data_IF_566941948470
#
_entry.id   IF_566941948470
#
_cell.length_a   1.000
_cell.length_b   1.000
_cell.length_c   1.000
_cell.angle_alpha   90.00
_cell.angle_beta   90.00
_cell.angle_gamma   90.00
#
_symmetry.space_group_name_H-M   'P 1'
#
loop_
_entity.id
_entity.type
_entity.pdbx_description
1 polymer ?
#
# COMPACT_ATOMS: atom_id res chain seq x y z
N UNK A 1 12.57 -14.60 -17.73
CA UNK A 1 12.78 -13.40 -17.97
C UNK A 1 13.49 -13.05 -19.71
N UNK A 2 13.21 -13.88 -20.40
CA UNK A 2 13.77 -14.06 -21.81
C UNK A 2 12.26 -13.59 -22.62
N UNK A 3 10.90 -13.53 -22.15
CA UNK A 3 9.75 -13.21 -22.54
C UNK A 3 9.17 -12.32 -22.96
N UNK A 4 9.80 -10.79 -22.22
CA UNK A 4 9.54 -9.95 -22.75
C UNK A 4 10.41 -9.20 -24.05
N UNK A 5 11.28 -9.74 -24.20
CA UNK A 5 12.41 -9.77 -25.16
C UNK A 5 11.47 -10.73 -26.56
N UNK A 6 10.32 -11.54 -26.16
CA UNK A 6 9.81 -12.43 -27.45
C UNK A 6 9.42 -11.35 -28.44
N UNK A 7 8.57 -10.66 -27.38
CA UNK A 7 7.42 -9.62 -28.44
C UNK A 7 5.78 -10.21 -28.18
N UNK A 8 5.48 -11.47 -28.04
CA UNK A 8 4.28 -11.95 -27.37
C UNK A 8 3.74 -12.42 -26.36
N UNK A 9 2.92 -10.90 -26.18
CA UNK A 9 1.77 -10.94 -25.06
C UNK A 9 1.42 -11.61 -24.65
N UNK A 10 0.82 -12.49 -25.43
CA UNK A 10 0.27 -13.81 -25.37
C UNK A 10 0.49 -15.21 -24.57
N UNK A 11 2.21 -15.30 -24.92
CA UNK A 11 3.09 -16.14 -24.30
C UNK A 11 3.19 -15.69 -22.88
N UNK A 12 3.60 -13.96 -22.40
CA UNK A 12 3.86 -13.67 -21.09
C UNK A 12 2.42 -13.62 -20.20
N UNK A 13 1.13 -13.38 -20.64
CA UNK A 13 0.13 -13.78 -19.98
C UNK A 13 -0.16 -15.17 -19.38
N UNK A 14 0.08 -16.39 -20.33
CA UNK A 14 0.16 -17.23 -20.08
C UNK A 14 1.18 -18.13 -19.00
N UNK A 15 2.37 -17.45 -19.12
CA UNK A 15 3.22 -18.17 -18.18
C UNK A 15 3.15 -17.31 -16.88
N UNK A 16 2.62 -15.71 -17.24
CA UNK A 16 3.04 -15.14 -15.53
C UNK A 16 1.02 -15.98 -14.95
N UNK A 17 0.23 -16.50 -15.53
CA UNK A 17 -0.79 -16.80 -14.94
C UNK A 17 -0.34 -18.15 -14.54
N UNK A 18 0.50 -19.05 -15.15
CA UNK A 18 1.14 -20.36 -14.98
C UNK A 18 1.89 -20.33 -13.86
N UNK A 19 2.75 -19.41 -13.65
CA UNK A 19 3.85 -19.02 -12.19
C UNK A 19 3.29 -18.17 -11.04
N UNK A 20 2.18 -17.95 -11.00
CA UNK A 20 1.14 -17.26 -10.30
C UNK A 20 1.33 -17.59 -8.88
N UNK A 21 1.21 -18.70 -8.71
CA UNK A 21 1.60 -19.75 -7.45
C UNK A 21 -0.40 -19.36 -7.02
N UNK A 22 -1.64 -19.29 -7.55
CA UNK A 22 -2.36 -18.82 -7.41
C UNK A 22 -3.46 -20.47 -7.75
N UNK A 23 -4.15 -20.83 -6.66
CA UNK A 23 -5.01 -19.94 -5.57
C UNK A 23 -4.25 -20.31 -4.05
N UNK A 24 -2.99 -20.32 -4.16
CA UNK A 24 -2.28 -20.01 -3.11
C UNK A 24 -2.68 -18.92 -1.92
N UNK A 25 -1.99 -18.61 -0.92
CA UNK A 25 -2.79 -18.14 -0.11
C UNK A 25 -1.76 -16.73 0.12
N UNK A 26 -0.77 -16.45 -0.59
CA UNK A 26 0.12 -15.32 -0.76
C UNK A 26 0.47 -15.48 -2.74
N UNK A 27 0.18 -13.97 -2.97
CA UNK A 27 0.63 -13.75 -4.13
C UNK A 27 2.02 -13.75 -4.50
N UNK A 28 2.68 -14.62 -5.59
CA UNK A 28 3.80 -14.14 -6.08
C UNK A 28 4.51 -12.98 -6.06
N UNK A 29 5.18 -12.88 -4.88
CA UNK A 29 5.97 -11.19 -4.58
C UNK A 29 7.18 -11.65 -6.11
N UNK A 30 7.89 -12.64 -6.15
CA UNK A 30 9.32 -12.78 -6.51
C UNK A 30 8.74 -11.89 -8.19
N UNK A 31 7.85 -12.74 -8.06
CA UNK A 31 7.16 -12.91 -9.95
C UNK A 31 7.09 -11.10 -10.11
N UNK A 32 5.92 -11.14 -9.60
CA UNK A 32 5.46 -9.63 -8.89
C UNK A 32 6.92 -8.46 -9.21
N UNK A 33 7.55 -8.64 -8.60
CA UNK A 33 8.49 -7.80 -8.35
C UNK A 33 9.65 -7.74 -9.59
N UNK A 34 9.57 -8.78 -10.02
CA UNK A 34 10.79 -9.56 -11.71
C UNK A 34 10.01 -8.33 -12.54
N UNK A 35 8.53 -9.05 -12.40
CA UNK A 35 8.19 -7.91 -13.54
C UNK A 35 8.08 -6.60 -13.70
N UNK A 36 7.84 -5.87 -12.42
CA UNK A 36 7.73 -4.26 -11.89
C UNK A 36 9.12 -4.59 -12.27
N UNK A 37 9.64 -5.05 -11.78
CA UNK A 37 11.49 -4.19 -12.13
C UNK A 37 12.17 -4.44 -14.06
N UNK A 38 11.93 -5.00 -15.06
CA UNK A 38 11.70 -5.38 -16.12
C UNK A 38 10.66 -4.15 -16.50
N UNK A 39 9.60 -4.09 -16.42
CA UNK A 39 9.05 -3.24 -16.67
C UNK A 39 9.43 -1.72 -16.92
N UNK A 40 10.42 -1.64 -15.81
CA UNK A 40 11.05 -0.08 -15.30
C UNK A 40 12.51 0.13 -16.18
N UNK A 41 13.44 -1.41 -16.06
CA UNK A 41 14.56 -1.53 -17.30
C UNK A 41 13.88 -0.86 -18.23
N UNK A 42 13.00 -1.55 -19.06
CA UNK A 42 12.96 -1.03 -20.77
C UNK A 42 12.50 -0.08 -21.33
N UNK A 43 11.03 0.54 -20.24
CA UNK A 43 10.41 1.93 -20.31
C UNK A 43 11.55 3.09 -19.93
N UNK A 44 12.63 2.82 -19.58
CA UNK A 44 13.85 3.61 -19.03
C UNK A 44 14.92 3.87 -20.03
N UNK A 45 14.47 2.79 -20.63
CA UNK A 45 15.69 2.42 -22.22
C UNK A 45 15.30 3.37 -23.25
N UNK A 46 14.08 2.94 -23.67
CA UNK A 46 13.21 3.24 -25.56
C UNK A 46 12.11 3.24 -24.61
N UNK A 47 11.75 4.91 -25.35
CA UNK A 47 10.13 5.50 -25.29
C UNK A 47 9.41 4.85 -26.08
N UNK A 48 9.32 4.04 -27.09
CA UNK A 48 8.56 2.77 -27.81
C UNK A 48 8.62 1.72 -26.98
N UNK A 49 9.47 1.45 -26.21
CA UNK A 49 9.30 -0.11 -25.19
C UNK A 49 8.47 0.92 -24.45
N UNK A 50 8.76 2.14 -23.63
CA UNK A 50 7.70 2.45 -22.55
C UNK A 50 6.33 2.80 -23.24
N UNK A 51 5.84 3.11 -24.48
CA UNK A 51 4.83 3.17 -24.65
C UNK A 51 4.22 1.86 -24.71
N UNK A 52 5.04 0.79 -25.55
CA UNK A 52 4.25 -0.55 -25.27
C UNK A 52 3.70 -1.21 -24.00
N UNK A 53 5.03 -1.21 -23.10
CA UNK A 53 4.99 -1.54 -22.15
C UNK A 53 3.75 -0.64 -21.37
N UNK A 54 3.34 0.46 -21.71
CA UNK A 54 2.41 0.81 -20.83
C UNK A 54 0.97 0.41 -21.09
N UNK A 55 0.80 -0.05 -22.37
CA UNK A 55 -0.21 -0.14 -22.81
C UNK A 55 -0.84 -1.24 -22.42
N UNK A 56 0.36 -2.51 -22.19
CA UNK A 56 0.80 -4.23 -22.17
C UNK A 56 -0.07 -3.80 -20.60
N UNK A 57 0.11 -2.69 -19.51
CA UNK A 57 0.21 -2.92 -17.91
C UNK A 57 -1.16 -2.17 -17.85
N UNK A 58 -1.61 -1.55 -18.99
CA UNK A 58 -2.98 -1.01 -18.61
C UNK A 58 -3.86 -1.96 -18.88
N UNK A 59 -3.52 -2.92 -20.08
CA UNK A 59 -4.31 -3.98 -20.09
C UNK A 59 -4.80 -5.19 -19.54
N UNK A 60 -3.47 -5.47 -18.51
CA UNK A 60 -3.63 -6.41 -17.48
C UNK A 60 -4.27 -6.22 -16.79
N UNK A 61 -4.19 -4.56 -16.15
CA UNK A 61 -4.67 -3.85 -15.19
C UNK A 61 -5.87 -3.80 -15.23
N UNK A 62 -6.56 -3.88 -16.69
CA UNK A 62 -8.21 -3.70 -16.29
C UNK A 62 -8.68 -4.71 -16.66
N UNK A 63 -8.00 -6.04 -16.70
CA UNK A 63 -9.27 -7.35 -16.26
C UNK A 63 -10.14 -7.45 -15.17
N UNK A 64 -11.25 -7.75 -15.79
CA UNK A 64 -12.43 -7.27 -14.78
C UNK A 64 -12.23 -8.64 -13.27
N UNK A 65 -12.89 -7.70 -12.36
CA UNK A 65 -13.29 -9.15 -11.16
C UNK A 65 -13.83 -10.21 -11.60
N UNK A 66 -15.40 -10.04 -12.82
CA UNK A 66 -15.74 -10.86 -13.81
C UNK A 66 -15.17 -12.10 -14.61
N UNK A 67 -13.57 -11.33 -15.47
CA UNK A 67 -13.35 -12.63 -16.34
C UNK A 67 -12.21 -13.07 -14.96
N UNK A 68 -11.75 -12.72 -14.40
CA UNK A 68 -10.48 -12.75 -13.85
C UNK A 68 -10.94 -12.58 -11.90
N UNK A 69 -12.05 -13.57 -11.82
CA UNK A 69 -12.42 -13.04 -9.84
C UNK A 69 -11.14 -14.09 -9.05
N UNK A 70 -11.38 -13.60 -7.65
CA UNK A 70 -10.56 -13.48 -6.86
C UNK A 70 -10.23 -15.60 -6.69
N UNK A 71 -8.59 -15.52 -6.62
CA UNK A 71 -8.45 -16.46 -6.45
C UNK A 71 -8.06 -17.86 -7.92
N UNK A 72 -8.67 -16.59 -9.07
CA UNK A 72 -8.26 -17.18 -10.62
C UNK A 72 -6.85 -16.73 -10.92
N UNK A 73 -5.94 -17.84 -11.41
CA UNK A 73 -4.83 -17.70 -11.77
C UNK A 73 -4.47 -16.22 -12.87
N UNK A 74 -5.45 -15.80 -13.52
CA UNK A 74 -5.38 -14.85 -14.50
C UNK A 74 -5.54 -13.33 -13.77
N UNK A 75 -6.23 -13.47 -12.26
CA UNK A 75 -6.11 -12.32 -11.26
C UNK A 75 -4.67 -11.82 -10.97
N UNK A 76 -3.51 -13.16 -11.70
CA UNK A 76 -2.65 -12.16 -11.29
C UNK A 76 -2.02 -11.38 -12.14
N UNK A 77 -2.51 -11.47 -13.80
CA UNK A 77 -2.52 -10.57 -14.75
C UNK A 77 -2.50 -9.09 -14.37
N UNK A 78 -3.75 -8.60 -13.42
CA UNK A 78 -3.87 -7.52 -12.69
C UNK A 78 -3.32 -6.80 -11.80
N UNK A 79 -2.51 -8.02 -10.78
CA UNK A 79 -1.44 -7.87 -10.14
C UNK A 79 -0.09 -7.68 -10.98
N UNK A 80 -0.03 -7.55 -12.17
CA UNK A 80 1.35 -7.65 -12.59
C UNK A 80 1.08 -6.10 -13.45
N UNK A 81 0.10 -5.86 -13.93
CA UNK A 81 -0.42 -4.97 -14.52
C UNK A 81 -0.36 -3.54 -13.68
N UNK A 82 -0.89 -3.54 -12.73
CA UNK A 82 -0.68 -3.00 -11.49
C UNK A 82 0.23 -2.11 -10.92
N UNK A 83 1.54 -3.12 -10.85
CA UNK A 83 2.79 -3.02 -10.59
C UNK A 83 3.80 -2.46 -11.61
N UNK A 84 3.41 -2.89 -12.76
CA UNK A 84 3.99 -1.96 -13.86
C UNK A 84 3.53 -0.92 -14.33
N UNK A 85 2.54 -0.95 -13.65
CA UNK A 85 1.68 0.65 -13.64
C UNK A 85 2.88 1.56 -12.66
N UNK A 86 2.72 1.05 -11.27
CA UNK A 86 3.97 1.52 -10.30
C UNK A 86 4.81 2.07 -10.66
N UNK A 87 5.88 0.85 -11.20
CA UNK A 87 7.04 0.78 -12.04
C UNK A 87 7.30 2.12 -12.79
N UNK A 88 6.50 2.15 -14.05
CA UNK A 88 6.46 3.24 -15.06
C UNK A 88 6.29 4.74 -14.59
N UNK A 89 5.48 4.51 -13.21
CA UNK A 89 5.59 5.96 -12.59
C UNK A 89 6.65 6.67 -11.88
N UNK A 90 7.50 5.25 -11.60
CA UNK A 90 9.06 5.60 -11.13
C UNK A 90 10.09 5.76 -11.90
N UNK A 91 9.67 6.12 -13.47
CA UNK A 91 10.76 6.29 -14.22
C UNK A 91 10.75 7.75 -14.26
N UNK A 92 9.91 8.38 -14.39
CA UNK A 92 10.14 9.84 -14.45
C UNK A 92 9.06 10.83 -13.51
N UNK A 93 9.32 11.92 -13.44
CA UNK A 93 8.61 12.47 -12.12
C UNK A 93 7.35 13.53 -13.07
N UNK A 94 7.17 12.95 -14.29
CA UNK A 94 5.74 13.29 -14.93
C UNK A 94 5.31 12.10 -15.19
N UNK A 95 5.22 11.10 -14.90
CA UNK A 95 4.70 9.70 -15.02
C UNK A 95 3.85 9.52 -13.70
N UNK A 96 4.52 10.19 -12.84
CA UNK A 96 3.80 10.00 -10.84
C UNK A 96 2.61 9.72 -11.45
N UNK A 97 1.74 11.30 -11.45
CA UNK A 97 0.66 11.14 -10.94
C UNK A 97 -0.37 10.51 -11.92
N UNK A 98 -0.11 10.16 -13.29
CA UNK A 98 -0.87 9.08 -13.85
C UNK A 98 -0.39 7.38 -13.26
N UNK A 99 0.66 7.52 -12.52
CA UNK A 99 0.51 6.35 -11.92
C UNK A 99 -0.12 6.32 -10.47
N UNK A 100 -0.14 7.08 -9.56
CA UNK A 100 -1.03 7.18 -8.60
C UNK A 100 -2.68 7.10 -9.12
N UNK A 101 -3.01 7.89 -9.41
CA UNK A 101 -4.34 8.04 -10.49
C UNK A 101 -4.95 6.27 -10.73
N UNK A 102 -4.27 5.59 -11.07
CA UNK A 102 -4.67 3.92 -11.32
C UNK A 102 -4.20 3.30 -10.09
N UNK A 103 -3.60 3.91 -9.19
CA UNK A 103 -3.18 2.94 -8.17
C UNK A 103 -4.76 3.40 -7.09
N UNK A 104 -4.87 4.45 -7.22
CA UNK A 104 -5.95 4.65 -6.53
C UNK A 104 -7.13 3.82 -6.50
N UNK A 105 -7.84 3.59 -8.51
CA UNK A 105 -8.35 2.99 -8.57
C UNK A 105 -8.39 1.60 -8.47
N UNK A 106 -7.37 0.93 -8.29
CA UNK A 106 -6.70 -0.35 -8.03
C UNK A 106 -7.33 -0.03 -6.09
N UNK A 107 -7.12 0.48 -5.69
CA UNK A 107 -7.06 0.82 -4.19
C UNK A 107 -8.51 0.37 -4.01
N UNK A 108 -9.40 0.51 -4.62
CA UNK A 108 -10.71 0.12 -4.16
C UNK A 108 -11.26 -1.37 -5.34
N UNK A 109 -10.05 -1.88 -5.75
CA UNK A 109 -11.22 -2.96 -6.34
C UNK A 109 -11.26 -4.05 -4.98
N UNK A 110 -12.96 -4.93 -5.80
CA UNK A 110 -13.10 -5.73 -4.97
C UNK A 110 -12.19 -6.99 -4.35
N UNK A 111 -11.15 -7.28 -4.95
CA UNK A 111 -9.92 -8.35 -5.21
C UNK A 111 -8.63 -7.67 -4.10
N UNK A 112 -8.57 -8.60 -2.98
CA UNK A 112 -8.01 -8.03 -1.63
C UNK A 112 -6.17 -8.33 -2.34
N UNK A 113 -5.95 -8.84 -3.63
CA UNK A 113 -4.46 -8.72 -4.05
C UNK A 113 -4.22 -7.97 -4.82
N UNK A 114 -5.43 -7.17 -5.58
CA UNK A 114 -5.14 -6.11 -6.35
C UNK A 114 -5.21 -4.92 -5.58
N UNK A 115 -6.02 -4.60 -4.31
CA UNK A 115 -5.50 -3.94 -3.62
C UNK A 115 -3.86 -3.52 -2.70
N UNK A 116 -4.01 -4.61 -2.43
CA UNK A 116 -2.16 -4.76 -2.12
C UNK A 116 -1.16 -4.91 -2.64
N UNK A 117 -1.46 -5.02 -4.14
CA UNK A 117 -0.42 -4.83 -5.61
C UNK A 117 -0.45 -2.84 -5.35
N UNK A 118 -1.77 -2.80 -5.36
CA UNK A 118 -1.36 -0.73 -4.99
C UNK A 118 -0.73 -0.32 -4.19
N UNK A 119 -0.59 -0.75 -2.46
CA UNK A 119 -0.07 -0.03 -1.63
C UNK A 119 1.62 -0.36 -1.75
N UNK A 120 1.44 -1.87 -2.31
CA UNK A 120 3.20 -2.04 -2.90
C UNK A 120 3.83 -0.95 -3.75
N UNK A 121 2.95 -0.30 -4.83
CA UNK A 121 3.20 0.23 -5.56
C UNK A 121 3.31 1.76 -4.85
N UNK A 122 2.77 2.11 -3.91
CA UNK A 122 3.14 3.37 -3.23
C UNK A 122 4.25 3.75 -2.90
N UNK A 123 4.61 2.86 -2.14
CA UNK A 123 5.90 2.40 -1.21
C UNK A 123 7.30 2.62 -2.71
N UNK A 124 6.99 1.82 -3.98
CA UNK A 124 8.10 2.06 -4.87
C UNK A 124 7.88 3.83 -5.41
N UNK A 125 6.95 4.42 -5.94
CA UNK A 125 6.79 6.11 -5.88
C UNK A 125 7.44 6.37 -4.96
N UNK A 126 6.71 5.84 -3.45
CA UNK A 126 7.79 7.22 -2.45
C UNK A 126 9.13 7.19 -2.18
N UNK A 127 9.42 5.51 -2.85
CA UNK A 127 11.17 5.70 -2.64
C UNK A 127 11.66 6.34 -3.81
N UNK A 128 11.28 7.13 -4.98
CA UNK A 128 11.99 7.46 -5.96
C UNK A 128 11.59 8.81 -6.11
N UNK A 129 10.26 9.18 -5.40
CA UNK A 129 8.86 10.14 -6.01
C UNK A 129 9.03 10.86 -4.66
N UNK A 130 9.42 10.72 -3.64
CA UNK A 130 8.76 11.38 -3.10
C UNK A 130 7.90 12.41 -2.27
N UNK A 131 8.46 13.70 -2.95
CA UNK A 131 7.33 14.95 -2.82
C UNK A 131 6.37 15.22 -3.63
N UNK A 132 6.53 14.77 -4.66
CA UNK A 132 5.24 14.35 -5.48
C UNK A 132 3.92 13.57 -5.32
N UNK A 133 5.07 12.37 -4.68
CA UNK A 133 3.71 11.07 -4.06
C UNK A 133 3.51 11.59 -2.89
N UNK A 134 4.04 12.14 -1.66
CA UNK A 134 3.61 12.59 -0.14
C UNK A 134 2.48 13.51 -0.57
N UNK A 135 2.25 14.22 -1.62
CA UNK A 135 1.71 15.77 -1.66
C UNK A 135 0.24 14.83 -2.29
N UNK A 136 0.12 13.92 -2.95
CA UNK A 136 -1.22 13.39 -3.53
C UNK A 136 -1.56 12.27 -2.79
N UNK A 137 -0.82 11.55 -1.79
CA UNK A 137 -1.39 10.94 -0.71
C UNK A 137 -2.31 11.56 0.31
N UNK A 138 -1.53 13.09 0.58
CA UNK A 138 -2.71 13.94 1.63
C UNK A 138 -4.10 14.04 0.74
N UNK A 139 -4.47 14.25 -0.40
CA UNK A 139 -5.41 14.27 -1.25
C UNK A 139 -6.29 13.07 -1.13
N UNK A 140 -5.75 11.95 -1.32
CA UNK A 140 -6.41 10.54 -0.90
C UNK A 140 -6.34 10.46 0.23
N UNK A 141 -5.94 11.05 1.76
CA UNK A 141 -6.85 10.96 2.82
C UNK A 141 -7.50 11.59 2.91
N UNK A 142 -7.36 13.28 2.60
CA UNK A 142 -8.47 13.90 2.74
C UNK A 142 -9.83 14.00 2.11
N UNK A 143 -9.98 13.68 0.70
CA UNK A 143 -11.12 13.46 0.16
C UNK A 143 -11.52 11.55 -0.66
N UNK A 144 -10.30 10.47 -0.51
CA UNK A 144 -10.80 9.46 -0.97
C UNK A 144 -11.11 9.00 -0.08
N UNK A 145 -11.49 7.53 -0.61
CA UNK A 145 -12.09 6.19 -0.14
C UNK A 145 -11.60 5.63 1.33
N UNK A 146 -12.08 4.55 2.00
CA UNK A 146 -11.37 4.15 3.17
C UNK A 146 -10.23 3.05 2.70
N UNK A 147 -10.75 2.76 1.15
CA UNK A 147 -9.50 1.29 0.45
C UNK A 147 -8.67 2.36 -0.18
N UNK A 148 -8.80 3.62 -0.29
CA UNK A 148 -7.54 4.73 -1.02
C UNK A 148 -6.58 4.83 0.63
N UNK A 149 -7.30 4.80 1.84
CA UNK A 149 -6.58 5.12 2.90
C UNK A 149 -5.41 4.06 3.31
N UNK A 150 -6.20 2.68 3.48
CA UNK A 150 -6.04 1.51 3.46
C UNK A 150 -4.40 1.75 2.83
N UNK A 151 -4.45 1.96 1.42
CA UNK A 151 -3.69 1.72 0.79
C UNK A 151 -2.37 2.51 1.19
N UNK A 152 -2.87 3.88 1.71
CA UNK A 152 -2.07 5.24 1.89
C UNK A 152 -1.24 4.30 3.23
N UNK A 153 -1.98 3.95 4.25
CA UNK A 153 -1.25 3.69 5.87
C UNK A 153 -0.37 2.49 5.13
N UNK A 154 -0.83 1.33 4.21
CA UNK A 154 0.28 0.28 4.44
C UNK A 154 1.30 0.25 3.46
N UNK A 155 1.24 0.98 2.45
CA UNK A 155 2.31 2.00 1.58
C UNK A 155 3.31 2.75 2.79
N UNK A 156 2.99 3.63 3.22
CA UNK A 156 3.55 4.13 4.00
C UNK A 156 4.48 3.53 5.09
N UNK A 157 3.67 2.44 5.62
CA UNK A 157 4.53 1.91 6.57
C UNK A 157 5.82 0.57 6.17
N UNK A 158 5.66 0.59 5.18
CA UNK A 158 6.77 -0.43 4.56
C UNK A 158 8.36 0.32 5.34
N UNK A 159 8.86 -1.34 5.32
CA UNK A 159 10.49 -0.55 5.79
C UNK A 159 11.38 0.32 5.16
N UNK A 160 11.09 -0.20 4.01
CA UNK A 160 12.58 0.84 3.28
C UNK A 160 11.99 2.17 3.00
N UNK A 161 10.71 2.62 3.08
CA UNK A 161 10.02 3.51 3.40
C UNK A 161 10.69 4.74 4.44
N UNK A 162 10.59 3.43 5.75
CA UNK A 162 10.35 3.82 7.03
C UNK A 162 11.71 4.68 7.49
N UNK A 163 12.98 4.01 6.74
CA UNK A 163 14.47 4.43 7.24
C UNK A 163 14.83 5.34 6.60
N UNK A 164 13.97 6.32 5.85
CA UNK A 164 13.90 7.98 5.63
C UNK A 164 13.58 8.54 6.46
N UNK A 165 13.97 9.00 7.08
CA UNK A 165 13.35 10.09 8.09
C UNK A 165 12.42 11.34 8.29
N UNK A 166 12.74 11.73 6.60
CA UNK A 166 11.57 12.83 6.25
C UNK A 166 10.40 11.86 6.03
N UNK A 167 10.45 10.38 5.36
CA UNK A 167 9.11 10.02 4.88
C UNK A 167 8.60 9.36 5.94
N UNK A 168 9.38 8.79 7.17
CA UNK A 168 8.65 8.51 8.66
C UNK A 168 8.00 9.44 9.46
N UNK A 169 8.80 11.01 9.57
CA UNK A 169 7.51 11.54 9.92
C UNK A 169 6.74 12.03 8.70
N UNK A 170 6.37 11.93 7.55
CA UNK A 170 5.21 11.94 6.66
C UNK A 170 4.39 10.62 7.01
N UNK A 171 4.69 9.50 7.40
CA UNK A 171 3.90 8.57 7.59
C UNK A 171 3.40 8.61 8.76
N UNK A 172 3.84 9.38 9.35
CA UNK A 172 3.55 9.41 11.04
C UNK A 172 2.12 10.90 10.75
N UNK A 173 2.55 11.58 9.80
CA UNK A 173 1.76 12.64 9.64
C UNK A 173 0.32 11.82 8.85
N UNK A 174 0.55 11.13 7.64
CA UNK A 174 -0.32 10.83 6.93
C UNK A 174 -1.40 9.81 7.99
N UNK A 175 -0.97 8.67 8.24
CA UNK A 175 -1.62 8.14 9.94
C UNK A 175 -2.09 8.81 10.60
N UNK A 176 -2.05 10.01 11.56
CA UNK A 176 -2.74 11.52 12.20
C UNK A 176 -4.09 11.55 11.40
N UNK A 177 -3.63 11.66 10.15
CA UNK A 177 -4.81 12.23 9.15
C UNK A 177 -5.99 11.32 9.57
N UNK A 178 -5.80 10.28 8.60
CA UNK A 178 -6.58 9.11 8.78
C UNK A 178 -7.12 8.48 10.07
N UNK A 179 -6.66 8.87 10.76
CA UNK A 179 -6.89 8.72 12.41
C UNK A 179 -8.07 9.64 12.70
N UNK A 180 -8.02 11.13 12.36
CA UNK A 180 -8.92 11.94 12.42
C UNK A 180 -9.96 11.42 11.36
N UNK A 181 -9.61 11.15 10.34
CA UNK A 181 -10.95 10.67 9.49
C UNK A 181 -11.51 9.69 9.93
N UNK A 182 -11.18 8.67 10.72
CA UNK A 182 -12.04 7.38 11.36
C UNK A 182 -12.51 7.93 12.69
N UNK A 183 -11.71 9.08 13.27
CA UNK A 183 -12.49 9.15 15.11
C UNK A 183 -13.84 9.91 14.12
N UNK A 184 -13.75 10.72 12.94
CA UNK A 184 -15.03 12.06 12.71
C UNK A 184 -15.96 10.98 11.62
N UNK A 185 -15.63 9.91 11.13
CA UNK A 185 -16.56 9.34 10.84
C UNK A 185 -17.81 9.04 11.45
N UNK A 186 -19.46 9.23 10.59
CA UNK A 186 -20.76 9.10 10.98
C UNK A 186 -20.77 7.53 10.66
N UNK A 187 -20.40 6.73 9.32
CA UNK A 187 -20.36 5.36 9.34
C UNK A 187 -19.18 4.97 9.08
N UNK A 188 -19.50 3.52 9.91
CA UNK A 188 -17.81 2.99 10.39
C UNK A 188 -18.54 1.39 10.12
N UNK A 189 -19.06 0.79 9.09
CA UNK A 189 -19.91 -0.39 9.49
C UNK A 189 -19.47 -1.19 7.90
N UNK A 190 -18.55 -0.26 7.30
CA UNK A 190 -18.56 -0.95 5.80
C UNK A 190 -17.22 -1.84 5.65
N UNK A 191 -17.53 -3.18 4.89
CA UNK A 191 -16.18 -3.65 4.82
C UNK A 191 -14.74 -3.08 4.74
N UNK A 192 -14.82 -1.71 3.58
CA UNK A 192 -13.61 -1.18 3.14
C UNK A 192 -13.07 -0.16 4.53
N UNK A 193 -13.99 0.22 5.78
CA UNK A 193 -13.65 0.68 6.78
C UNK A 193 -12.92 -0.44 7.77
N UNK A 194 -13.28 -1.65 7.90
CA UNK A 194 -13.45 -2.54 8.62
C UNK A 194 -11.78 -2.87 7.94
N UNK A 195 -11.35 -2.96 7.08
CA UNK A 195 -9.87 -3.14 6.50
C UNK A 195 -8.96 -2.48 6.70
N UNK A 196 -9.40 -1.02 6.34
CA UNK A 196 -8.62 0.20 6.70
C UNK A 196 -8.13 0.23 8.78
N UNK A 197 -9.70 -0.22 9.36
CA UNK A 197 -9.31 -0.57 10.76
C UNK A 197 -8.04 -1.53 10.98
N UNK A 198 -8.17 -2.80 10.40
CA UNK A 198 -7.13 -3.67 10.67
C UNK A 198 -5.74 -3.52 10.01
N UNK A 199 -6.25 -2.60 8.84
CA UNK A 199 -4.59 -2.28 8.19
C UNK A 199 -3.65 -0.95 8.75
N UNK A 200 -4.76 0.05 10.20
CA UNK A 200 -4.12 0.89 10.84
C UNK A 200 -3.40 0.14 12.24
N UNK A 201 -4.18 -1.03 12.79
CA UNK A 201 -4.32 -2.14 14.03
C UNK A 201 -2.08 -2.57 13.96
N UNK A 202 -2.10 -2.62 12.63
CA UNK A 202 -0.99 -3.30 12.26
C UNK A 202 0.22 -2.30 11.73
N UNK A 203 -0.01 -1.03 11.12
CA UNK A 203 0.84 -0.32 10.42
C UNK A 203 1.42 0.87 11.22
N UNK A 204 0.71 1.26 12.67
CA UNK A 204 1.34 2.40 13.48
C UNK A 204 2.49 2.28 14.39
N UNK A 205 2.32 0.58 14.40
CA UNK A 205 3.67 0.23 15.09
C UNK A 205 4.89 0.63 14.75
N UNK A 206 5.07 0.11 13.55
CA UNK A 206 5.87 0.22 12.36
C UNK A 206 6.78 1.77 12.49
N UNK A 207 5.56 2.63 12.08
CA UNK A 207 5.58 4.02 11.91
C UNK A 207 6.20 4.53 13.45
N UNK A 208 5.87 4.30 14.46
CA UNK A 208 6.18 4.96 15.52
C UNK A 208 7.48 3.99 15.76
N UNK A 209 7.99 2.97 15.55
CA UNK A 209 9.02 2.55 15.90
C UNK A 209 10.53 2.92 14.73
N UNK A 210 9.58 3.76 13.71
CA UNK A 210 10.89 4.33 12.88
C UNK A 210 10.97 5.83 13.69
N UNK A 211 10.17 6.60 14.49
CA UNK A 211 10.29 7.86 15.30
C UNK A 211 9.67 7.57 16.53
N UNK A 212 10.37 7.32 17.43
CA UNK A 212 9.69 6.71 18.57
C UNK A 212 9.49 8.12 19.51
N UNK A 213 9.99 9.27 19.13
CA UNK A 213 9.71 10.33 20.10
C UNK A 213 8.45 10.92 19.87
N UNK A 214 8.05 11.50 18.60
CA UNK A 214 6.78 11.88 18.06
C UNK A 214 5.93 10.68 17.64
N UNK A 215 6.32 9.50 17.58
CA UNK A 215 5.47 8.74 17.16
C UNK A 215 4.87 8.20 18.71
N UNK A 216 5.54 7.86 19.92
CA UNK A 216 5.04 7.84 21.36
C UNK A 216 4.02 8.96 21.69
N UNK A 217 4.35 10.07 21.71
CA UNK A 217 3.50 11.27 21.91
C UNK A 217 2.16 10.99 21.45
N UNK A 218 1.93 11.25 20.07
CA UNK A 218 0.64 10.69 19.06
C UNK A 218 0.23 9.79 19.90
N UNK A 219 0.73 8.16 19.91
CA UNK A 219 -0.05 6.94 20.82
C UNK A 219 -0.71 7.58 22.03
N UNK A 220 0.09 8.23 23.03
CA UNK A 220 -0.21 9.28 24.33
C UNK A 220 -1.65 9.67 23.76
N UNK A 221 -1.22 10.72 22.85
CA UNK A 221 -2.72 11.65 22.73
C UNK A 221 -3.76 10.92 22.39
N UNK A 222 -3.45 9.73 21.22
CA UNK A 222 -5.12 9.25 20.78
C UNK A 222 -5.44 8.17 21.75
N UNK A 223 -4.65 7.95 22.93
CA UNK A 223 -5.10 6.97 23.93
C UNK A 223 -6.19 7.61 24.73
N UNK A 224 -5.98 8.83 24.40
CA UNK A 224 -7.38 9.55 25.63
C UNK A 224 -8.29 9.96 24.78
N UNK A 225 -8.66 9.33 23.52
CA UNK A 225 -10.00 9.65 22.83
C UNK A 225 -11.03 8.31 23.71
N UNK A 226 -12.26 9.01 23.99
CA UNK A 226 -12.90 8.22 24.02
C UNK A 226 -13.59 7.63 22.57
N UNK A 227 -12.91 6.57 21.94
CA UNK A 227 -13.60 6.07 20.79
C UNK A 227 -13.16 4.82 20.57
N UNK A 228 -13.92 3.61 20.73
CA UNK A 228 -13.72 2.46 20.73
C UNK A 228 -12.72 1.95 19.49
N UNK A 229 -12.98 2.26 18.17
CA UNK A 229 -12.58 2.62 16.99
C UNK A 229 -10.99 2.69 17.12
N UNK A 230 -10.26 3.41 17.84
CA UNK A 230 -9.58 4.75 18.18
C UNK A 230 -8.67 3.43 18.70
N UNK A 231 -9.37 3.45 20.24
CA UNK A 231 -8.89 2.34 21.55
C UNK A 231 -8.43 0.95 20.87
N UNK A 232 -8.92 0.08 19.79
CA UNK A 232 -9.01 -1.12 19.36
C UNK A 232 -6.99 -0.59 18.18
N UNK A 233 -7.44 0.25 17.71
CA UNK A 233 -6.20 0.52 16.99
C UNK A 233 -5.13 0.77 17.50
N UNK A 234 -4.94 1.41 18.87
CA UNK A 234 -3.78 1.67 19.44
C UNK A 234 -3.62 0.48 20.40
N UNK A 235 -4.57 -0.83 20.73
CA UNK A 235 -4.25 -1.47 21.86
C UNK A 235 -3.39 -2.61 20.51
N UNK A 236 -4.17 -2.55 19.59
CA UNK A 236 -3.15 -3.85 18.36
C UNK A 236 -1.92 -3.33 18.03
N UNK A 237 -1.61 -2.09 17.85
CA UNK A 237 -0.18 -1.72 17.86
C UNK A 237 0.68 -2.01 18.86
N UNK A 238 0.32 -1.59 20.17
CA UNK A 238 0.91 -1.48 21.50
C UNK A 238 0.92 -3.04 22.18
N UNK A 239 0.52 -4.23 21.44
CA UNK A 239 1.02 -5.79 21.10
C UNK A 239 2.09 -5.90 20.56
N UNK A 240 2.31 -5.39 19.29
CA UNK A 240 3.20 -5.46 17.94
C UNK A 240 4.76 -5.52 18.73
N UNK A 241 5.40 -6.14 18.56
CA UNK A 241 6.93 -6.59 18.82
C UNK A 241 7.50 -5.42 18.58
N UNK A 242 7.75 -4.39 17.49
CA UNK A 242 8.21 -3.35 17.19
C UNK A 242 8.05 -2.15 18.42
N UNK A 243 7.20 -2.64 19.13
CA UNK A 243 6.84 -1.43 19.90
C UNK A 243 7.10 -2.14 21.76
N UNK A 244 6.49 -3.41 21.80
CA UNK A 244 6.46 -4.30 23.28
C UNK A 244 7.86 -5.07 23.23
N UNK A 245 8.61 -5.37 22.60
CA UNK A 245 9.79 -5.56 22.57
C UNK A 245 10.46 -4.81 23.00
N UNK A 246 10.64 -3.80 22.44
CA UNK A 246 12.27 -2.06 22.39
C UNK A 246 11.23 -1.33 23.34
N UNK A 247 10.07 -0.62 23.63
CA UNK A 247 9.64 -0.05 24.55
C UNK A 247 8.59 -0.57 25.61
N UNK A 248 9.23 -1.53 26.24
CA UNK A 248 7.90 -1.97 27.39
C UNK A 248 7.39 -1.01 28.48
N UNK A 249 8.32 -0.61 28.73
CA UNK A 249 7.70 0.63 29.66
C UNK A 249 7.00 1.52 29.09
N UNK A 250 7.24 2.12 28.29
CA UNK A 250 6.11 3.11 27.91
C UNK A 250 4.49 2.50 27.05
N UNK A 251 5.20 1.07 26.94
CA UNK A 251 4.08 0.49 26.32
C UNK A 251 3.01 0.42 27.76
N UNK A 252 3.21 0.03 28.39
CA UNK A 252 2.64 -0.59 30.10
C UNK A 252 2.00 1.01 30.15
N UNK A 253 2.66 1.87 30.11
CA UNK A 253 1.76 2.86 30.56
C UNK A 253 1.06 3.95 29.91
N UNK A 254 0.80 3.29 28.47
CA UNK A 254 -0.17 4.05 27.58
C UNK A 254 -1.33 3.20 27.52
N UNK A 255 -0.99 1.58 27.65
CA UNK A 255 -2.09 0.32 28.34
C UNK A 255 -2.98 1.03 29.48
N UNK A 256 -2.50 1.27 30.66
CA UNK A 256 -3.09 2.14 31.70
C UNK A 256 -3.65 2.51 31.96
N UNK A 257 -3.55 3.51 30.63
CA UNK A 257 -4.49 4.84 30.16
C UNK A 257 -5.35 4.24 29.26
N UNK A 258 -5.35 3.29 28.89
CA UNK A 258 -6.57 3.01 27.85
C UNK A 258 -7.71 2.12 28.49
N UNK A 259 -7.46 1.65 29.52
CA UNK A 259 -8.09 0.83 29.89
C UNK A 259 -8.69 -0.56 29.93
N UNK A 260 -9.27 -1.34 30.57
CA UNK A 260 -9.43 -2.91 30.42
C UNK A 260 -10.82 -2.98 30.22
N UNK A 261 -11.21 -1.99 28.42
CA UNK A 261 -12.63 -2.82 27.95
C UNK A 261 -12.52 -2.76 26.66
#
# INVERSE_FOLDING_TARGET
MDLLSSGDAGDLAAYLAAESSLAGPRTNQDLTEAFAKAVREFAAADPEDRRILRDLCVELACISPEDAPTDDPHEFLSVCGVRGIAAMGTVSPGCVKAALRKLAESADDPRWRIRDAAAIGLKDLLARHRDVTVSELNGWVEGGSWSAMRAVAAGVADADVLREPDLAEAALRLHRKILIRVYTAGERESEDFHALRKTLGCTLSRVVAAIPSSGFEYLQQVSTLDDQEIRWIVRENLKDNHLAGHYPETVRHIQAQIGER
#
